data_IF_321052322478
#
_entry.id   IF_321052322478
#
_cell.length_a   1.000
_cell.length_b   1.000
_cell.length_c   1.000
_cell.angle_alpha   90.00
_cell.angle_beta   90.00
_cell.angle_gamma   90.00
#
_symmetry.space_group_name_H-M   'P 1'
#
loop_
_entity.id
_entity.type
_entity.pdbx_description
1 polymer ?
#
# COMPACT_ATOMS: atom_id res chain seq x y z
N UNK A 1 31.71 3.77 -20.42
CA UNK A 1 29.99 4.28 -20.70
C UNK A 1 29.82 2.96 -22.04
N UNK A 2 29.50 1.65 -21.49
CA UNK A 2 28.52 0.79 -22.01
C UNK A 2 27.16 0.60 -21.54
N UNK A 3 26.39 0.43 -22.95
CA UNK A 3 24.90 0.55 -22.46
C UNK A 3 24.41 -0.37 -22.96
N UNK A 4 23.71 -1.28 -22.08
CA UNK A 4 23.26 -2.78 -22.09
C UNK A 4 21.74 -2.18 -22.28
N UNK A 5 21.09 -3.22 -22.98
CA UNK A 5 19.51 -3.19 -23.60
C UNK A 5 18.34 -3.58 -23.00
N UNK A 6 17.50 -2.98 -22.67
CA UNK A 6 16.41 -3.72 -22.14
C UNK A 6 15.48 -3.92 -23.10
N UNK A 7 15.16 -5.42 -23.04
CA UNK A 7 14.13 -6.31 -23.83
C UNK A 7 12.94 -6.29 -22.80
N UNK A 8 11.56 -5.67 -23.04
CA UNK A 8 10.22 -5.81 -22.94
C UNK A 8 10.27 -7.12 -23.56
N UNK A 9 9.59 -8.60 -22.81
CA UNK A 9 8.90 -9.73 -22.56
C UNK A 9 7.60 -9.18 -22.18
N UNK A 10 6.00 -9.47 -23.22
CA UNK A 10 5.05 -9.21 -22.57
C UNK A 10 4.82 -10.42 -22.36
N UNK A 11 3.96 -11.29 -21.05
CA UNK A 11 2.81 -12.34 -20.97
C UNK A 11 1.30 -11.62 -21.74
N UNK A 12 0.64 -12.48 -22.38
CA UNK A 12 -0.32 -12.62 -22.79
C UNK A 12 -1.04 -13.73 -21.78
N UNK A 13 -2.66 -13.07 -21.15
CA UNK A 13 -3.30 -14.00 -20.90
C UNK A 13 -4.73 -13.70 -19.90
N UNK A 14 -5.63 -13.87 -20.02
CA UNK A 14 -7.04 -14.77 -18.86
C UNK A 14 -7.70 -13.28 -18.78
N UNK A 15 -8.43 -13.13 -19.59
CA UNK A 15 -9.48 -12.80 -19.15
C UNK A 15 -10.78 -13.90 -18.55
N UNK A 16 -11.15 -13.33 -16.91
CA UNK A 16 -11.97 -14.04 -16.38
C UNK A 16 -13.13 -13.24 -16.01
N UNK A 17 -14.62 -13.92 -16.40
CA UNK A 17 -15.67 -13.04 -16.90
C UNK A 17 -16.00 -13.24 -15.11
N UNK A 18 -17.12 -12.31 -14.64
CA UNK A 18 -18.14 -12.83 -13.92
C UNK A 18 -19.59 -12.33 -14.26
N UNK A 19 -20.44 -13.70 -14.51
CA UNK A 19 -21.34 -13.72 -14.95
C UNK A 19 -22.53 -12.87 -13.79
N UNK A 20 -23.22 -12.22 -13.98
CA UNK A 20 -24.23 -11.54 -13.34
C UNK A 20 -25.82 -12.33 -13.30
N UNK A 21 -25.74 -12.79 -12.54
CA UNK A 21 -27.73 -13.46 -12.47
C UNK A 21 -28.63 -12.30 -11.99
N UNK A 22 -29.92 -12.46 -12.64
CA UNK A 22 -30.96 -11.52 -12.66
C UNK A 22 -32.04 -12.14 -12.63
N UNK A 23 -32.49 -12.87 -12.04
CA UNK A 23 -33.77 -13.63 -11.73
C UNK A 23 -34.32 -13.38 -10.23
N UNK A 24 -35.56 -13.31 -10.83
CA UNK A 24 -37.08 -13.11 -10.17
C UNK A 24 -36.82 -12.63 -8.09
N UNK A 25 -37.80 -11.85 -8.17
CA UNK A 25 -38.84 -12.28 -7.44
C UNK A 25 -39.71 -11.02 -7.50
N UNK A 26 -41.29 -11.45 -7.34
CA UNK A 26 -42.48 -10.32 -7.76
C UNK A 26 -43.28 -10.13 -6.33
N UNK A 27 -44.49 -9.63 -6.61
CA UNK A 27 -45.41 -9.56 -5.62
C UNK A 27 -45.83 -8.50 -4.49
N UNK A 28 -46.61 -7.61 -4.49
CA UNK A 28 -47.81 -7.54 -4.54
C UNK A 28 -49.05 -5.83 -4.72
N UNK A 29 -49.68 -5.89 -5.02
CA UNK A 29 -50.78 -5.13 -3.92
C UNK A 29 -51.07 -3.71 -4.26
N UNK A 30 -51.65 -2.66 -4.65
CA UNK A 30 -53.09 -2.82 -4.82
C UNK A 30 -53.66 -1.49 -4.58
N UNK A 31 -55.26 -1.06 -5.46
CA UNK A 31 -56.16 -0.33 -5.09
C UNK A 31 -55.98 0.66 -5.28
N UNK A 32 -56.50 1.32 -7.14
CA UNK A 32 -57.66 2.03 -7.31
C UNK A 32 -57.56 3.54 -6.54
N UNK A 33 -58.35 4.48 -7.43
CA UNK A 33 -59.42 5.31 -7.18
C UNK A 33 -59.64 6.40 -8.24
N UNK A 34 -59.95 6.47 -9.15
CA UNK A 34 -61.01 7.89 -9.18
C UNK A 34 -60.41 9.08 -9.34
N UNK A 35 -60.39 10.09 -10.59
CA UNK A 35 -60.38 11.09 -10.77
C UNK A 35 -61.89 12.02 -11.60
N UNK A 36 -62.48 12.12 -11.37
CA UNK A 36 -63.77 12.66 -11.95
C UNK A 36 -63.63 14.12 -11.60
N UNK A 37 -64.49 14.71 -13.17
CA UNK A 37 -64.99 16.28 -12.89
C UNK A 37 -64.02 17.56 -13.08
N UNK A 38 -63.79 18.31 -13.88
CA UNK A 38 -64.62 19.33 -13.97
C UNK A 38 -64.21 20.42 -15.65
N UNK A 39 -64.88 20.19 -15.94
CA UNK A 39 -65.99 21.29 -16.77
C UNK A 39 -65.53 22.47 -16.95
N UNK A 40 -65.64 23.42 -17.60
CA UNK A 40 -66.04 24.62 -17.94
C UNK A 40 -65.95 25.17 -19.67
N UNK A 41 -66.38 24.95 -20.38
CA UNK A 41 -67.88 25.69 -20.57
C UNK A 41 -67.37 26.96 -21.33
N UNK A 42 -67.75 27.24 -22.83
CA UNK A 42 -68.50 27.60 -23.22
C UNK A 42 -69.04 29.61 -22.80
N UNK A 43 -68.44 29.89 -23.82
CA UNK A 43 -68.81 30.89 -24.42
C UNK A 43 -69.82 31.42 -25.29
N UNK A 44 -71.16 31.43 -24.89
CA UNK A 44 -72.48 31.83 -25.74
C UNK A 44 -73.37 33.15 -25.16
N UNK A 45 -73.49 34.63 -26.00
CA UNK A 45 -74.64 34.89 -26.25
C UNK A 45 -75.18 35.75 -25.28
N UNK A 46 -75.13 36.98 -25.33
CA UNK A 46 -76.53 37.53 -24.86
C UNK A 46 -76.13 39.29 -24.79
N UNK A 47 -75.85 39.59 -26.20
CA UNK A 47 -76.70 41.11 -26.57
C UNK A 47 -77.79 41.41 -26.60
N UNK A 48 -78.80 41.42 -25.79
CA UNK A 48 -80.43 42.42 -26.01
C UNK A 48 -80.25 42.85 -24.64
N UNK A 49 -80.40 44.46 -24.82
CA UNK A 49 -81.76 45.35 -24.43
C UNK A 49 -81.37 46.15 -23.75
N UNK A 50 -81.92 47.11 -24.02
CA UNK A 50 -82.71 48.81 -23.39
C UNK A 50 -81.66 49.69 -22.43
N UNK A 51 -81.44 50.35 -23.50
CA UNK A 51 -81.10 52.04 -23.85
C UNK A 51 -82.45 52.60 -24.74
N UNK A 52 -83.40 52.64 -24.07
CA UNK A 52 -84.07 53.92 -24.43
C UNK A 52 -83.60 55.25 -23.92
N UNK A 53 -84.29 56.33 -24.14
CA UNK A 53 -84.04 57.91 -24.65
C UNK A 53 -82.98 58.07 -25.28
N UNK A 54 -83.67 59.59 -25.78
CA UNK A 54 -84.25 60.37 -25.68
C UNK A 54 -84.33 61.57 -26.79
N UNK A 55 -85.26 62.73 -26.88
CA UNK A 55 -85.49 63.49 -27.53
C UNK A 55 -86.45 63.74 -28.76
N UNK A 56 -87.86 64.63 -28.37
CA UNK A 56 -87.58 66.06 -27.82
C UNK A 56 -88.92 66.63 -28.25
N UNK A 57 -89.44 67.27 -27.40
CA UNK A 57 -90.29 68.52 -27.54
C UNK A 57 -90.96 68.81 -28.20
N UNK A 58 -92.07 69.30 -28.44
CA UNK A 58 -93.02 69.71 -27.53
C UNK A 58 -94.69 70.55 -27.82
N UNK A 59 -95.62 70.74 -27.19
CA UNK A 59 -97.02 71.14 -27.57
C UNK A 59 -97.76 72.27 -28.42
N UNK A 60 -98.41 72.44 -28.65
CA UNK A 60 -99.67 73.01 -29.32
C UNK A 60 -101.13 73.11 -28.47
N UNK A 61 -101.31 74.06 -27.67
CA UNK A 61 -102.61 74.58 -27.04
C UNK A 61 -102.94 75.44 -28.07
N UNK A 62 -104.61 76.06 -28.24
CA UNK A 62 -105.18 77.18 -28.67
C UNK A 62 -106.18 76.93 -28.97
N UNK A 63 -107.13 77.01 -28.11
CA UNK A 63 -108.44 77.23 -28.19
C UNK A 63 -109.21 78.77 -28.72
N UNK A 64 -110.97 79.00 -29.37
CA UNK A 64 -111.48 80.11 -29.17
C UNK A 64 -112.33 79.58 -29.90
N UNK A 65 -114.14 79.99 -29.11
CA UNK A 65 -114.58 81.33 -28.60
C UNK A 65 -115.70 81.10 -29.74
N UNK A 66 -116.39 81.09 -30.22
CA UNK A 66 -118.13 81.80 -29.70
C UNK A 66 -118.55 82.83 -30.77
N UNK A 67 -119.47 83.00 -31.41
CA UNK A 67 -120.52 84.35 -31.56
C UNK A 67 -121.59 83.91 -32.36
N UNK A 68 -122.68 83.88 -31.78
CA UNK A 68 -123.94 84.56 -32.15
C UNK A 68 -123.81 85.93 -32.70
N UNK A 69 -124.81 86.92 -33.39
CA UNK A 69 -126.14 86.34 -33.59
C UNK A 69 -126.96 87.30 -35.26
N UNK A 70 -128.06 87.46 -34.86
CA UNK A 70 -128.88 88.48 -35.21
C UNK A 70 -129.28 88.72 -37.51
N UNK A 71 -130.64 88.80 -37.07
CA UNK A 71 -131.81 89.53 -37.22
C UNK A 71 -132.50 89.70 -38.31
N UNK A 72 -133.49 89.80 -38.72
CA UNK A 72 -134.76 90.62 -39.63
C UNK A 72 -134.55 90.85 -41.12
N UNK A 73 -135.48 91.31 -42.13
CA UNK A 73 -136.44 91.99 -42.01
C UNK A 73 -137.76 91.20 -43.05
N UNK A 74 -138.95 91.43 -42.57
CA UNK A 74 -140.03 92.03 -43.05
C UNK A 74 -140.38 91.46 -44.58
N UNK A 75 -141.80 91.47 -44.70
CA UNK A 75 -142.33 92.14 -45.61
C UNK A 75 -143.78 91.60 -45.53
N UNK A 76 -145.07 92.86 -45.23
CA UNK A 76 -146.19 92.97 -45.51
C UNK A 76 -147.05 92.69 -46.62
N UNK A 77 -148.06 92.00 -46.72
CA UNK A 77 -149.57 92.55 -47.20
C UNK A 77 -150.60 91.73 -47.51
N UNK A 78 -151.53 91.73 -46.26
CA UNK A 78 -153.07 92.29 -46.55
C UNK A 78 -153.70 92.06 -47.54
N UNK A 79 -155.50 91.71 -47.99
CA UNK A 79 -156.09 91.59 -46.63
C UNK A 79 -157.00 90.03 -47.24
N UNK A 80 -158.47 90.08 -46.79
CA UNK A 80 -159.38 90.44 -45.84
C UNK A 80 -160.26 89.23 -44.99
N UNK A 81 -160.51 89.57 -44.12
CA UNK A 81 -162.40 89.32 -44.07
C UNK A 81 -162.51 88.42 -42.27
N UNK A 82 -163.15 89.16 -41.41
CA UNK A 82 -164.00 88.61 -40.42
C UNK A 82 -164.00 87.43 -39.25
N UNK A 83 -163.62 87.35 -38.30
CA UNK A 83 -163.97 86.96 -37.69
C UNK A 83 -164.32 87.51 -35.55
N UNK A 84 -163.34 87.91 -35.17
CA UNK A 84 -162.71 88.09 -33.64
C UNK A 84 -163.61 89.68 -33.02
N UNK A 85 -164.58 89.67 -32.91
CA UNK A 85 -165.15 91.10 -31.92
C UNK A 85 -165.50 90.29 -30.45
N UNK A 86 -164.46 89.66 -29.96
CA UNK A 86 -164.24 89.32 -28.24
C UNK A 86 -163.05 88.88 -28.04
N UNK A 87 -162.45 89.92 -27.46
CA UNK A 87 -161.21 89.42 -26.64
C UNK A 87 -160.42 91.09 -26.11
N UNK A 88 -160.82 91.53 -25.23
CA UNK A 88 -160.65 92.54 -24.52
C UNK A 88 -160.07 92.97 -23.20
N UNK A 89 -159.59 91.88 -22.82
CA UNK A 89 -159.79 91.37 -20.96
C UNK A 89 -158.67 90.87 -20.42
N UNK A 90 -157.49 90.56 -21.39
CA UNK A 90 -156.64 89.60 -20.60
C UNK A 90 -155.19 90.30 -20.97
N UNK A 91 -154.43 91.63 -21.09
CA UNK A 91 -153.17 92.26 -21.39
C UNK A 91 -151.85 92.10 -19.66
N UNK A 92 -152.88 91.90 -18.35
CA UNK A 92 -151.53 91.67 -17.12
C UNK A 92 -151.36 90.16 -17.42
N UNK A 93 -151.10 88.93 -18.40
CA UNK A 93 -150.89 87.88 -18.48
C UNK A 93 -149.29 87.51 -18.55
N UNK A 94 -149.37 88.14 -20.04
CA UNK A 94 -147.77 87.98 -20.38
C UNK A 94 -146.86 87.87 -19.86
N UNK A 95 -146.60 89.15 -19.38
CA UNK A 95 -145.50 90.34 -19.00
C UNK A 95 -144.90 88.73 -17.55
N UNK A 96 -145.89 88.16 -16.64
CA UNK A 96 -145.85 87.31 -15.85
C UNK A 96 -144.86 86.15 -16.08
N UNK A 97 -145.13 85.93 -16.97
CA UNK A 97 -144.56 84.30 -17.72
C UNK A 97 -142.71 84.72 -17.88
N UNK A 98 -142.41 85.92 -18.22
CA UNK A 98 -141.35 85.76 -19.02
C UNK A 98 -140.18 86.40 -17.45
N UNK A 99 -140.94 86.85 -16.98
CA UNK A 99 -139.80 87.01 -15.36
C UNK A 99 -139.90 85.99 -14.83
N UNK A 100 -140.32 84.86 -15.09
CA UNK A 100 -140.48 83.70 -14.44
C UNK A 100 -139.40 82.67 -14.83
N UNK A 101 -138.93 82.74 -16.49
CA UNK A 101 -138.45 82.23 -16.96
C UNK A 101 -136.92 82.60 -17.17
N UNK A 102 -136.63 84.05 -16.96
CA UNK A 102 -135.62 84.60 -17.20
C UNK A 102 -134.78 84.48 -14.94
N UNK A 103 -135.74 84.33 -14.32
CA UNK A 103 -135.35 83.98 -12.76
C UNK A 103 -135.31 82.34 -13.03
N UNK A 104 -135.40 81.52 -13.96
CA UNK A 104 -135.19 80.15 -13.85
C UNK A 104 -133.69 80.01 -14.97
N UNK A 105 -133.68 80.89 -15.76
CA UNK A 105 -132.55 80.80 -16.94
C UNK A 105 -131.07 81.46 -15.69
N UNK A 106 -131.44 82.29 -14.92
CA UNK A 106 -130.34 82.84 -14.15
C UNK A 106 -129.80 82.00 -13.07
N UNK A 107 -131.17 81.60 -12.24
CA UNK A 107 -130.54 80.26 -11.18
C UNK A 107 -130.21 78.83 -12.22
N UNK A 108 -130.14 78.53 -12.90
CA UNK A 108 -129.57 77.41 -13.79
C UNK A 108 -127.97 77.96 -14.11
N UNK A 109 -127.61 79.19 -14.68
CA UNK A 109 -126.44 79.48 -15.11
C UNK A 109 -125.76 79.92 -13.17
N UNK A 110 -126.56 79.98 -12.28
CA UNK A 110 -125.60 80.16 -10.87
C UNK A 110 -125.47 79.30 -10.61
N UNK A 111 -126.51 77.75 -11.10
CA UNK A 111 -125.87 76.42 -10.44
C UNK A 111 -124.75 75.96 -11.29
N UNK A 112 -124.96 75.96 -12.31
CA UNK A 112 -123.77 75.97 -13.68
C UNK A 112 -122.70 76.74 -13.28
N UNK A 113 -122.91 77.84 -12.75
CA UNK A 113 -121.19 78.48 -12.36
C UNK A 113 -120.88 77.93 -11.49
N UNK A 114 -121.88 77.69 -10.14
CA UNK A 114 -121.52 76.77 -9.15
C UNK A 114 -120.77 74.85 -9.08
N UNK A 115 -120.86 74.85 -9.93
CA UNK A 115 -120.85 73.28 -10.51
C UNK A 115 -119.18 73.46 -11.29
N UNK A 116 -119.53 74.36 -12.21
CA UNK A 116 -118.09 74.73 -12.86
C UNK A 116 -117.24 75.34 -11.47
N UNK A 117 -117.27 76.28 -10.22
CA UNK A 117 -116.88 76.38 -9.55
C UNK A 117 -116.06 75.43 -8.93
N UNK A 118 -116.72 74.51 -8.01
CA UNK A 118 -116.74 73.11 -7.62
C UNK A 118 -115.81 72.07 -8.78
N UNK A 119 -115.93 72.16 -9.70
CA UNK A 119 -115.06 71.60 -10.74
C UNK A 119 -113.61 71.74 -10.66
N UNK A 120 -113.79 72.95 -10.66
CA UNK A 120 -112.16 73.43 -10.83
C UNK A 120 -111.37 73.21 -9.45
N UNK A 121 -112.27 73.81 -8.36
CA UNK A 121 -111.77 73.15 -7.35
C UNK A 121 -111.17 71.70 -6.73
N UNK A 122 -111.92 71.07 -7.55
CA UNK A 122 -111.66 69.37 -7.37
C UNK A 122 -110.15 69.20 -8.16
N UNK A 123 -110.56 69.89 -9.33
CA UNK A 123 -109.09 70.15 -10.66
C UNK A 123 -107.91 70.60 -10.10
N UNK A 124 -108.17 71.61 -8.83
CA UNK A 124 -107.03 72.02 -8.07
C UNK A 124 -106.48 71.13 -7.11
N UNK A 125 -107.44 70.28 -6.42
CA UNK A 125 -107.07 69.50 -5.68
C UNK A 125 -106.52 68.33 -5.66
N UNK A 126 -106.87 68.14 -7.61
CA UNK A 126 -106.18 67.03 -7.33
C UNK A 126 -105.34 67.31 -8.37
N UNK A 127 -104.54 68.40 -9.13
CA UNK A 127 -103.21 68.96 -9.72
C UNK A 127 -102.24 68.96 -8.18
N UNK A 128 -102.59 70.03 -7.19
CA UNK A 128 -102.20 69.74 -5.61
C UNK A 128 -101.46 68.56 -5.13
N UNK A 129 -102.32 67.23 -5.28
CA UNK A 129 -102.40 65.79 -4.84
C UNK A 129 -101.17 65.33 -6.03
N UNK A 130 -101.42 65.83 -7.58
CA UNK A 130 -100.41 65.22 -8.28
C UNK A 130 -98.78 65.58 -8.23
N UNK A 131 -98.85 66.97 -7.69
CA UNK A 131 -97.55 67.65 -7.59
C UNK A 131 -97.19 67.03 -6.11
N UNK A 132 -97.70 67.00 -5.54
CA UNK A 132 -97.45 66.14 -3.84
C UNK A 132 -96.74 65.37 -4.26
N UNK A 133 -97.34 64.45 -5.38
CA UNK A 133 -96.84 62.50 -6.00
C UNK A 133 -95.10 63.14 -6.60
N UNK A 134 -95.33 64.05 -7.62
CA UNK A 134 -94.45 64.27 -8.15
C UNK A 134 -93.10 64.55 -7.32
N UNK A 135 -92.99 65.14 -6.03
CA UNK A 135 -92.06 66.02 -5.37
C UNK A 135 -91.84 64.65 -4.84
N UNK A 136 -92.68 63.64 -4.40
CA UNK A 136 -92.31 62.28 -3.23
C UNK A 136 -91.54 61.99 -3.96
N UNK A 137 -92.03 60.92 -5.63
CA UNK A 137 -91.27 60.49 -6.43
C UNK A 137 -89.65 61.01 -6.83
N UNK A 138 -89.80 62.34 -7.27
CA UNK A 138 -88.39 63.22 -6.96
C UNK A 138 -87.52 63.06 -6.12
N UNK A 139 -88.19 63.21 -4.86
CA UNK A 139 -87.49 63.10 -3.36
C UNK A 139 -86.67 61.65 -3.56
N UNK A 140 -87.66 60.61 -3.54
CA UNK A 140 -87.22 58.96 -3.77
C UNK A 140 -86.24 58.74 -4.50
N UNK A 141 -86.10 59.61 -5.91
CA UNK A 141 -85.17 59.55 -6.73
C UNK A 141 -84.15 59.96 -6.76
N UNK A 142 -84.36 60.87 -5.79
CA UNK A 142 -82.81 61.64 -5.78
C UNK A 142 -82.03 60.71 -4.06
N UNK A 143 -82.80 59.87 -3.38
CA UNK A 143 -82.52 59.21 -2.74
C UNK A 143 -81.52 57.74 -2.85
N UNK A 144 -82.50 56.95 -4.37
CA UNK A 144 -82.26 56.14 -4.76
C UNK A 144 -80.91 56.57 -5.74
N UNK A 145 -80.85 57.84 -6.02
CA UNK A 145 -79.15 57.72 -6.43
C UNK A 145 -78.07 57.95 -5.67
N UNK A 146 -78.81 58.68 -4.33
CA UNK A 146 -77.39 58.74 -3.23
C UNK A 146 -77.02 57.67 -3.16
N UNK A 147 -78.01 56.35 -2.77
CA UNK A 147 -77.49 55.36 -2.49
C UNK A 147 -77.20 53.98 -3.17
N UNK A 148 -77.18 54.69 -4.60
CA UNK A 148 -76.61 53.89 -5.87
C UNK A 148 -74.75 54.47 -5.88
N UNK A 149 -74.76 55.95 -5.54
CA UNK A 149 -73.48 56.48 -5.65
C UNK A 149 -72.61 56.12 -4.24
N UNK A 150 -73.07 55.58 -3.26
CA UNK A 150 -72.94 55.48 -2.09
C UNK A 150 -72.54 53.34 -2.36
N UNK A 151 -72.91 52.83 -3.09
CA UNK A 151 -72.99 51.55 -3.07
C UNK A 151 -71.99 51.36 -4.20
N UNK A 152 -71.81 52.43 -5.04
CA UNK A 152 -70.84 52.17 -6.32
C UNK A 152 -69.40 52.94 -5.26
N UNK A 153 -68.78 53.67 -4.65
CA UNK A 153 -68.09 54.31 -3.30
C UNK A 153 -68.05 52.63 -2.53
N UNK A 154 -68.79 51.75 -2.11
CA UNK A 154 -68.17 50.92 -1.52
C UNK A 154 -67.68 49.98 -2.35
N UNK A 155 -68.11 49.66 -3.75
CA UNK A 155 -67.39 48.96 -4.29
C UNK A 155 -66.33 49.09 -4.87
N UNK A 156 -66.05 50.78 -5.31
CA UNK A 156 -64.77 50.95 -5.16
C UNK A 156 -63.51 50.82 -4.42
N UNK A 157 -63.96 51.07 -3.27
CA UNK A 157 -62.92 50.59 -2.03
C UNK A 157 -63.22 49.08 -1.99
N UNK A 158 -63.96 48.08 -2.02
CA UNK A 158 -63.85 47.12 -1.74
C UNK A 158 -62.61 46.49 -3.03
N UNK A 159 -63.06 46.87 -4.28
CA UNK A 159 -62.49 46.43 -5.76
C UNK A 159 -60.37 46.61 -5.45
N UNK A 160 -60.42 48.04 -4.57
CA UNK A 160 -59.12 48.86 -4.25
C UNK A 160 -58.37 47.64 -3.05
N UNK A 161 -59.33 47.27 -2.00
CA UNK A 161 -59.09 46.03 -0.75
C UNK A 161 -58.48 45.09 -1.72
N UNK A 162 -59.44 44.43 -2.80
CA UNK A 162 -58.56 42.89 -3.51
C UNK A 162 -57.83 43.25 -3.99
N UNK A 163 -57.66 44.41 -4.69
CA UNK A 163 -56.14 44.68 -5.55
C UNK A 163 -54.90 44.72 -4.80
N UNK A 164 -55.28 45.49 -3.32
CA UNK A 164 -54.41 45.28 -2.27
C UNK A 164 -53.90 44.07 -1.93
N UNK A 165 -54.87 43.84 -1.72
CA UNK A 165 -54.54 41.64 -1.04
C UNK A 165 -54.00 40.73 -2.09
N UNK A 166 -54.30 41.07 -3.93
CA UNK A 166 -54.06 39.94 -3.96
C UNK A 166 -51.96 40.59 -4.65
N UNK A 167 -51.78 41.61 -4.35
CA UNK A 167 -50.72 42.37 -4.71
C UNK A 167 -49.38 41.77 -3.16
N UNK A 168 -50.46 41.92 -2.04
CA UNK A 168 -49.79 40.84 -0.86
C UNK A 168 -49.75 39.73 -1.09
N UNK A 169 -50.32 38.78 -1.73
CA UNK A 169 -50.27 37.57 -2.14
C UNK A 169 -49.38 37.33 -2.85
N UNK A 170 -49.56 37.89 -3.93
CA UNK A 170 -48.05 37.61 -4.97
C UNK A 170 -46.91 37.83 -4.11
N UNK A 171 -46.55 38.62 -3.49
CA UNK A 171 -45.62 39.21 -2.66
C UNK A 171 -44.96 37.61 -1.80
N UNK A 172 -46.07 37.31 -1.14
CA UNK A 172 -45.81 35.92 -0.35
C UNK A 172 -45.43 35.07 -1.06
N UNK A 173 -46.02 35.06 -2.10
CA UNK A 173 -45.49 33.69 -3.09
C UNK A 173 -44.42 33.95 -3.60
N UNK A 174 -43.89 35.12 -4.08
CA UNK A 174 -42.64 35.48 -4.32
C UNK A 174 -41.65 35.30 -3.47
N UNK A 175 -41.59 35.38 -2.04
CA UNK A 175 -40.77 35.19 -1.03
C UNK A 175 -40.99 33.64 -0.50
N UNK A 176 -41.74 33.20 -0.61
CA UNK A 176 -41.86 31.44 -0.69
C UNK A 176 -41.26 30.87 -1.52
N UNK A 177 -41.59 31.58 -3.32
CA UNK A 177 -40.27 30.65 -4.00
C UNK A 177 -38.99 31.05 -4.06
N UNK A 178 -39.02 31.69 -3.21
CA UNK A 178 -37.03 32.42 -3.15
C UNK A 178 -36.83 31.11 -1.67
N UNK A 179 -37.72 31.03 -0.54
CA UNK A 179 -37.28 30.57 0.16
C UNK A 179 -36.98 29.10 0.25
N UNK A 180 -38.09 28.52 -0.76
CA UNK A 180 -37.78 27.24 -1.48
C UNK A 180 -36.98 26.79 -2.31
N UNK A 181 -36.36 27.85 -3.04
CA UNK A 181 -35.13 27.86 -3.98
C UNK A 181 -33.62 27.51 -2.83
N UNK A 182 -33.63 29.09 -1.75
CA UNK A 182 -32.40 28.87 -0.84
C UNK A 182 -32.53 27.40 -0.50
N UNK A 183 -33.31 26.79 0.16
CA UNK A 183 -33.68 25.20 0.87
C UNK A 183 -33.23 24.03 0.37
N UNK A 184 -33.39 24.39 -0.70
CA UNK A 184 -32.89 23.70 -2.01
C UNK A 184 -31.41 23.56 -2.71
N UNK A 185 -30.97 24.90 -2.66
CA UNK A 185 -29.43 24.93 -2.38
C UNK A 185 -29.12 24.59 -1.50
N UNK A 186 -29.38 24.96 -0.25
CA UNK A 186 -28.27 24.49 0.89
C UNK A 186 -28.66 23.29 1.05
N UNK A 187 -29.71 22.72 0.96
CA UNK A 187 -29.56 20.87 0.86
C UNK A 187 -28.08 20.32 -0.23
N UNK A 188 -28.62 21.10 -1.37
CA UNK A 188 -27.30 20.17 -2.40
C UNK A 188 -26.11 20.59 -2.04
N UNK A 189 -25.94 21.85 -1.43
CA UNK A 189 -24.73 22.00 -0.61
C UNK A 189 -24.19 21.33 0.72
N UNK A 190 -25.41 20.95 1.16
CA UNK A 190 -24.87 19.79 2.25
C UNK A 190 -24.49 18.74 2.26
N UNK A 191 -25.35 18.18 0.73
CA UNK A 191 -25.09 16.51 -0.31
C UNK A 191 -23.55 16.75 -0.50
N UNK A 192 -23.38 17.69 -1.05
CA UNK A 192 -21.80 18.26 -1.63
C UNK A 192 -20.21 18.04 -0.77
N UNK A 193 -20.78 18.44 0.34
CA UNK A 193 -20.13 18.50 1.84
C UNK A 193 -19.99 16.91 2.20
N UNK A 194 -21.20 16.27 2.48
CA UNK A 194 -21.22 15.16 2.86
C UNK A 194 -20.50 13.81 1.85
N UNK A 195 -20.78 14.60 0.66
CA UNK A 195 -19.15 13.55 -0.10
C UNK A 195 -18.60 13.87 -0.24
N UNK A 196 -18.13 15.09 -0.07
CA UNK A 196 -16.25 15.12 0.25
C UNK A 196 -16.09 14.64 1.40
N UNK A 197 -16.90 14.79 2.83
CA UNK A 197 -16.38 14.03 3.88
C UNK A 197 -16.09 12.61 3.48
N UNK A 198 -17.08 11.83 3.34
CA UNK A 198 -17.08 10.31 2.40
C UNK A 198 -15.90 10.25 1.45
N UNK A 199 -15.28 10.58 1.06
CA UNK A 199 -14.42 10.70 0.10
C UNK A 199 -13.21 11.06 0.89
N UNK A 200 -12.96 12.00 1.68
CA UNK A 200 -11.94 12.46 2.24
C UNK A 200 -11.61 10.94 3.58
N UNK A 201 -12.43 10.74 4.30
CA UNK A 201 -12.57 9.69 5.38
C UNK A 201 -12.33 7.88 4.16
N UNK A 202 -12.44 7.85 3.23
CA UNK A 202 -11.86 6.46 2.40
C UNK A 202 -10.50 6.69 1.60
N UNK A 203 -10.03 8.36 1.54
CA UNK A 203 -8.27 8.40 1.60
C UNK A 203 -8.08 8.32 2.86
N UNK A 204 -8.28 8.50 3.89
CA UNK A 204 -7.72 8.63 5.33
C UNK A 204 -7.36 7.09 5.35
N UNK A 205 -8.42 6.33 5.62
CA UNK A 205 -8.57 4.51 5.43
C UNK A 205 -7.17 4.03 4.84
N UNK A 206 -6.92 4.67 3.56
CA UNK A 206 -6.28 4.02 2.90
C UNK A 206 -4.57 4.70 2.92
N UNK A 207 -4.73 5.48 3.58
CA UNK A 207 -3.74 6.35 3.98
C UNK A 207 -2.72 5.32 5.32
N UNK A 208 -3.73 4.75 6.39
CA UNK A 208 -4.11 4.08 7.33
C UNK A 208 -3.22 2.82 7.13
N UNK A 209 -3.92 2.35 5.89
CA UNK A 209 -3.57 0.76 5.65
C UNK A 209 -2.37 0.62 4.91
N UNK A 210 -1.89 2.04 4.37
CA UNK A 210 -0.67 1.81 3.45
C UNK A 210 0.32 2.17 4.76
N UNK A 211 0.05 2.97 5.49
CA UNK A 211 1.05 3.04 6.85
C UNK A 211 0.97 2.07 7.35
N UNK A 212 0.12 1.21 8.19
CA UNK A 212 0.25 -0.44 8.68
C UNK A 212 1.10 -1.13 7.82
N UNK A 213 1.10 -1.55 6.61
CA UNK A 213 2.19 -1.89 6.04
C UNK A 213 3.22 -1.38 5.57
N UNK A 214 3.52 -0.23 5.84
CA UNK A 214 4.96 0.10 6.07
C UNK A 214 5.27 -0.33 7.06
N UNK A 215 4.74 -0.14 8.29
CA UNK A 215 5.21 -0.43 9.82
C UNK A 215 5.41 -2.44 9.92
N UNK A 216 4.55 -2.88 9.21
CA UNK A 216 4.79 -4.29 8.87
C UNK A 216 5.96 -4.58 8.14
N UNK A 217 6.23 -4.34 7.06
CA UNK A 217 7.17 -4.19 6.18
C UNK A 217 8.67 -3.79 6.93
N UNK A 218 8.66 -2.43 7.49
CA UNK A 218 9.74 -2.14 8.46
C UNK A 218 9.85 -3.21 9.69
N UNK A 219 9.66 -3.65 10.66
CA UNK A 219 9.74 -4.55 10.81
C UNK A 219 10.21 -6.18 10.89
N UNK A 220 9.42 -6.63 9.60
CA UNK A 220 10.48 -7.47 8.93
C UNK A 220 11.48 -7.37 8.41
N UNK A 221 12.03 -6.26 8.45
CA UNK A 221 13.45 -5.96 7.34
C UNK A 221 14.46 -5.80 8.72
N UNK A 222 14.22 -4.98 10.11
CA UNK A 222 14.46 -5.13 11.39
C UNK A 222 14.88 -6.81 11.29
N UNK A 223 13.60 -7.35 11.67
CA UNK A 223 14.24 -8.98 12.18
C UNK A 223 15.28 -9.07 10.90
N UNK A 224 15.28 -9.23 10.01
CA UNK A 224 16.32 -9.72 9.07
C UNK A 224 17.45 -8.96 9.40
N UNK A 225 17.89 -8.11 9.51
CA UNK A 225 18.97 -7.78 10.32
C UNK A 225 19.62 -7.93 11.54
N UNK A 226 18.24 -8.08 12.26
CA UNK A 226 18.90 -9.03 13.22
C UNK A 226 19.57 -10.62 13.06
N UNK A 227 18.78 -11.39 12.57
CA UNK A 227 19.64 -12.27 11.99
C UNK A 227 20.80 -13.01 11.51
N UNK A 228 21.02 -11.39 9.94
CA UNK A 228 22.61 -11.49 9.62
C UNK A 228 23.01 -11.13 10.60
N UNK A 229 23.19 -10.25 11.44
CA UNK A 229 24.10 -9.53 12.72
C UNK A 229 24.54 -10.88 13.68
N UNK A 230 23.51 -11.65 14.08
CA UNK A 230 23.76 -12.87 14.68
C UNK A 230 24.47 -13.89 13.59
N UNK A 231 24.27 -13.65 12.53
CA UNK A 231 25.46 -14.88 11.17
C UNK A 231 26.53 -14.24 11.46
N UNK A 232 26.63 -13.21 11.33
CA UNK A 232 28.19 -12.54 11.12
C UNK A 232 28.40 -13.09 12.77
N UNK A 233 28.22 -12.65 13.16
CA UNK A 233 28.94 -12.68 14.83
C UNK A 233 29.50 -14.29 15.36
N UNK A 234 28.22 -15.18 14.63
CA UNK A 234 28.41 -16.76 14.58
C UNK A 234 29.66 -16.70 13.72
N UNK A 235 30.03 -16.44 12.57
CA UNK A 235 30.83 -16.55 11.52
C UNK A 235 32.41 -15.45 12.41
N UNK A 236 32.10 -14.90 12.56
CA UNK A 236 33.37 -14.07 13.59
C UNK A 236 33.87 -15.04 14.68
N UNK A 237 33.41 -15.74 15.24
CA UNK A 237 33.38 -16.65 16.86
C UNK A 237 34.31 -17.87 15.84
N UNK A 238 33.77 -18.29 14.94
CA UNK A 238 34.10 -19.70 13.96
C UNK A 238 35.76 -19.37 13.30
N UNK A 239 36.30 -18.06 12.88
CA UNK A 239 36.45 -17.60 12.11
C UNK A 239 38.05 -17.48 13.09
N UNK A 240 37.91 -16.91 14.32
CA UNK A 240 38.66 -16.70 15.38
C UNK A 240 39.40 -18.36 16.20
N UNK A 241 37.86 -18.95 15.85
CA UNK A 241 38.66 -20.55 16.23
C UNK A 241 39.38 -21.36 15.68
N UNK A 242 39.41 -21.09 14.27
CA UNK A 242 40.30 -21.42 13.41
C UNK A 242 41.53 -20.66 13.21
N UNK A 243 41.28 -19.43 13.38
CA UNK A 243 42.74 -18.92 13.56
C UNK A 243 43.71 -19.19 14.72
N UNK A 244 43.27 -19.62 15.65
CA UNK A 244 43.64 -19.97 17.22
C UNK A 244 44.55 -21.90 17.09
N UNK A 245 43.42 -22.35 16.16
CA UNK A 245 43.58 -23.95 15.75
C UNK A 245 45.20 -23.93 14.83
N UNK A 246 45.06 -22.92 13.89
CA UNK A 246 46.18 -22.51 12.80
C UNK A 246 47.63 -22.35 13.80
N UNK A 247 47.20 -20.88 14.55
CA UNK A 247 48.53 -20.84 15.78
C UNK A 247 49.15 -22.13 16.06
N UNK A 248 48.06 -22.90 17.09
CA UNK A 248 48.25 -24.19 17.48
C UNK A 248 49.21 -25.15 16.38
N UNK A 249 48.86 -25.15 15.59
CA UNK A 249 49.30 -26.16 14.52
C UNK A 249 51.11 -25.82 14.22
N UNK A 250 50.56 -24.32 13.95
CA UNK A 250 51.80 -23.65 13.42
C UNK A 250 53.35 -23.63 15.14
N UNK A 251 53.07 -24.02 15.89
CA UNK A 251 53.78 -24.32 17.37
C UNK A 251 54.24 -25.88 17.11
N UNK A 252 53.41 -26.27 16.67
CA UNK A 252 53.35 -28.22 17.03
C UNK A 252 54.19 -28.70 15.43
N UNK A 253 54.44 -27.54 14.71
CA UNK A 253 55.10 -27.77 13.57
C UNK A 253 56.30 -26.95 13.45
N UNK A 254 56.71 -26.05 14.30
CA UNK A 254 58.17 -25.76 14.91
C UNK A 254 58.76 -26.59 15.98
N UNK A 255 58.27 -26.94 17.09
CA UNK A 255 58.46 -27.74 17.99
C UNK A 255 58.87 -28.99 17.29
N UNK A 256 58.18 -30.06 16.39
CA UNK A 256 58.43 -30.84 15.57
C UNK A 256 59.69 -30.67 14.85
N UNK A 257 59.75 -29.98 14.36
CA UNK A 257 61.08 -29.42 13.33
C UNK A 257 62.62 -29.07 14.40
N UNK A 258 62.21 -28.78 15.47
CA UNK A 258 63.33 -28.49 16.57
C UNK A 258 63.87 -29.95 17.25
N UNK A 259 63.01 -30.88 17.29
CA UNK A 259 62.75 -31.97 17.82
C UNK A 259 63.58 -32.60 16.72
N UNK A 260 63.73 -32.72 15.45
CA UNK A 260 64.41 -33.20 14.32
C UNK A 260 65.87 -32.56 14.24
N UNK A 261 65.83 -31.53 14.68
CA UNK A 261 67.65 -30.61 14.49
C UNK A 261 68.24 -31.37 15.39
N UNK A 262 67.21 -31.51 16.56
CA UNK A 262 68.23 -32.24 17.75
C UNK A 262 68.51 -33.77 17.18
N UNK A 263 67.84 -34.50 17.20
CA UNK A 263 67.50 -36.03 16.61
C UNK A 263 68.63 -35.77 15.56
N UNK A 264 69.16 -35.69 14.35
CA UNK A 264 70.07 -35.03 13.63
C UNK A 264 71.33 -34.66 14.08
N UNK A 265 71.56 -33.71 14.88
CA UNK A 265 72.56 -33.49 15.76
C UNK A 265 73.37 -34.66 15.99
N UNK A 266 71.70 -35.28 17.29
CA UNK A 266 72.37 -36.52 17.93
C UNK A 266 73.38 -37.50 16.68
N UNK A 267 72.76 -37.94 16.04
CA UNK A 267 72.86 -39.28 15.13
C UNK A 267 73.85 -38.22 14.35
N UNK A 268 74.64 -37.14 14.13
CA UNK A 268 75.64 -36.90 13.67
C UNK A 268 77.11 -36.80 14.75
N UNK A 269 76.81 -36.71 15.53
CA UNK A 269 77.71 -36.90 17.19
C UNK A 269 78.02 -38.31 17.49
N UNK A 270 77.10 -39.83 17.13
CA UNK A 270 76.77 -40.79 17.52
C UNK A 270 77.60 -41.38 15.82
N UNK A 271 77.98 -40.91 14.90
CA UNK A 271 78.31 -40.88 13.63
C UNK A 271 80.12 -40.78 13.58
N UNK A 272 80.24 -39.68 14.52
CA UNK A 272 82.04 -38.87 14.79
C UNK A 272 82.31 -39.87 15.47
N UNK A 273 81.59 -40.53 16.51
CA UNK A 273 81.85 -41.26 17.94
C UNK A 273 81.97 -43.22 16.89
N UNK A 274 81.48 -43.62 16.33
CA UNK A 274 81.67 -44.36 15.22
C UNK A 274 82.84 -44.55 14.41
N UNK A 275 83.16 -43.24 13.87
CA UNK A 275 84.23 -43.38 13.06
C UNK A 275 85.86 -43.11 13.71
N UNK A 276 85.40 -42.50 15.24
CA UNK A 276 86.51 -42.24 15.94
C UNK A 276 87.19 -43.86 16.57
N UNK A 277 85.99 -44.50 16.84
CA UNK A 277 86.16 -46.23 17.15
C UNK A 277 86.62 -47.10 16.28
N UNK A 278 85.84 -46.65 14.94
CA UNK A 278 86.79 -47.66 13.50
C UNK A 278 88.14 -47.12 13.43
N UNK A 279 88.92 -46.21 13.42
CA UNK A 279 89.84 -45.37 13.57
C UNK A 279 91.09 -46.03 14.60
N UNK A 280 90.53 -46.41 16.02
CA UNK A 280 91.22 -47.02 16.98
C UNK A 280 91.08 -48.86 16.90
N UNK A 281 89.84 -48.98 16.28
CA UNK A 281 90.30 -50.27 16.08
C UNK A 281 91.32 -50.59 15.03
N UNK A 282 91.39 -49.96 13.75
CA UNK A 282 92.02 -49.72 12.66
C UNK A 282 93.23 -49.83 13.13
N UNK A 283 93.53 -48.80 14.19
CA UNK A 283 95.11 -48.84 14.68
C UNK A 283 95.41 -49.97 15.94
N UNK A 284 94.92 -50.16 16.19
CA UNK A 284 95.12 -51.82 17.32
C UNK A 284 95.18 -53.14 16.42
N UNK A 285 94.28 -52.89 15.20
CA UNK A 285 94.58 -54.02 13.87
C UNK A 285 96.42 -53.82 13.68
N UNK A 286 96.25 -52.27 13.11
CA UNK A 286 98.08 -52.24 12.44
C UNK A 286 99.05 -53.18 13.88
N UNK A 287 98.97 -52.49 14.90
CA UNK A 287 99.64 -52.59 15.85
C UNK A 287 99.89 -53.92 15.97
N UNK A 288 98.53 -55.01 16.13
CA UNK A 288 98.91 -56.04 16.66
C UNK A 288 99.51 -56.84 15.30
N UNK A 289 99.19 -56.58 13.89
CA UNK A 289 100.13 -57.20 12.82
C UNK A 289 101.74 -56.62 13.31
N UNK A 290 101.83 -55.76 13.32
CA UNK A 290 103.25 -54.77 13.69
C UNK A 290 103.80 -56.04 14.92
N UNK A 291 103.13 -56.37 16.20
CA UNK A 291 103.96 -56.94 17.13
C UNK A 291 103.25 -58.48 16.34
N UNK A 292 102.84 -59.22 15.65
CA UNK A 292 103.13 -60.43 15.07
C UNK A 292 104.85 -60.46 14.05
N UNK A 293 104.32 -59.14 13.21
CA UNK A 293 105.67 -59.35 12.04
C UNK A 293 107.22 -59.39 13.62
N UNK A 294 106.95 -58.33 14.20
CA UNK A 294 108.50 -58.48 15.62
C UNK A 294 108.01 -59.90 15.98
N UNK A 295 107.34 -60.49 16.55
CA UNK A 295 107.42 -61.61 17.24
C UNK A 295 108.60 -62.87 16.01
N UNK A 296 107.54 -62.81 14.95
CA UNK A 296 108.30 -64.00 13.63
C UNK A 296 109.68 -63.24 13.70
N UNK A 297 110.05 -62.26 13.23
CA UNK A 297 111.40 -61.41 13.30
C UNK A 297 112.41 -62.32 14.27
N UNK A 298 111.98 -62.34 15.24
CA UNK A 298 112.49 -62.66 16.72
C UNK A 298 112.42 -64.46 16.62
N UNK A 299 111.43 -64.61 16.42
CA UNK A 299 111.78 -66.30 16.09
C UNK A 299 112.47 -66.97 15.22
N UNK A 300 112.86 -66.40 13.95
CA UNK A 300 113.62 -66.80 12.86
C UNK A 300 115.11 -66.58 13.35
N UNK A 301 115.41 -65.35 14.18
CA UNK A 301 116.57 -65.23 15.18
C UNK A 301 116.71 -65.70 15.88
N UNK A 302 115.99 -66.47 16.77
CA UNK A 302 116.22 -67.78 17.81
C UNK A 302 116.27 -68.67 17.02
N UNK A 303 115.92 -69.52 15.76
CA UNK A 303 116.12 -70.47 14.50
C UNK A 303 117.48 -70.41 14.23
N UNK A 304 117.47 -69.55 13.78
CA UNK A 304 119.45 -69.37 13.66
C UNK A 304 120.42 -69.28 14.33
N UNK A 305 120.09 -68.80 15.39
CA UNK A 305 121.15 -69.05 16.90
C UNK A 305 121.19 -70.10 17.46
N UNK A 306 119.64 -71.16 17.31
CA UNK A 306 119.77 -72.93 17.08
C UNK A 306 120.56 -73.52 16.43
N UNK A 307 120.47 -73.27 15.16
CA UNK A 307 121.15 -73.95 13.91
C UNK A 307 122.31 -73.52 14.17
N UNK A 308 123.01 -72.05 14.80
CA UNK A 308 124.61 -72.14 14.57
C UNK A 308 125.13 -72.77 15.73
N UNK A 309 124.60 -73.12 17.21
CA UNK A 309 124.27 -73.67 17.85
C UNK A 309 125.05 -75.22 17.80
N UNK A 310 123.69 -76.01 17.08
CA UNK A 310 124.15 -76.93 16.53
C UNK A 310 124.96 -77.32 15.85
N UNK A 311 125.37 -76.73 15.00
CA UNK A 311 126.49 -76.80 13.91
C UNK A 311 127.97 -76.47 14.93
N UNK A 312 127.79 -75.51 15.80
CA UNK A 312 129.09 -75.51 16.78
C UNK A 312 128.89 -76.73 17.69
N UNK A 313 128.20 -77.23 18.17
CA UNK A 313 128.20 -78.88 19.03
C UNK A 313 128.87 -79.81 17.44
N UNK A 314 128.45 -80.00 16.85
CA UNK A 314 128.89 -81.03 15.97
C UNK A 314 130.28 -80.69 15.33
N UNK A 315 130.78 -79.82 15.05
CA UNK A 315 131.92 -79.09 15.11
C UNK A 315 132.59 -79.88 16.78
N UNK A 316 132.57 -79.18 17.91
CA UNK A 316 132.81 -80.26 18.96
C UNK A 316 133.42 -81.32 19.23
N UNK A 317 131.64 -82.64 18.43
CA UNK A 317 131.83 -84.00 18.78
C UNK A 317 132.58 -83.99 17.21
N UNK A 318 133.17 -83.28 16.40
CA UNK A 318 134.46 -84.04 15.02
C UNK A 318 135.50 -83.32 16.22
N UNK A 319 136.00 -82.56 16.91
CA UNK A 319 136.76 -81.98 17.49
C UNK A 319 137.26 -83.92 18.49
N UNK A 320 136.22 -83.84 19.45
CA UNK A 320 136.31 -85.31 20.23
C UNK A 320 136.81 -85.89 19.48
N UNK A 321 136.12 -86.84 18.65
CA UNK A 321 136.55 -87.61 17.36
C UNK A 321 137.68 -87.39 17.11
N UNK A 322 138.24 -86.77 16.73
CA UNK A 322 139.81 -86.26 16.45
C UNK A 322 140.86 -86.41 17.49
N UNK A 323 140.41 -85.77 18.53
CA UNK A 323 141.31 -86.21 19.72
C UNK A 323 141.03 -87.45 20.04
N UNK A 324 139.71 -88.43 20.14
CA UNK A 324 140.15 -90.20 20.16
C UNK A 324 140.81 -90.63 19.29
N UNK A 325 140.99 -90.13 17.91
CA UNK A 325 141.77 -90.82 17.02
C UNK A 325 142.96 -90.87 17.24
N UNK A 326 143.02 -90.01 17.94
CA UNK A 326 145.00 -89.34 18.37
C UNK A 326 145.11 -89.87 19.44
N UNK A 327 144.34 -90.25 20.41
CA UNK A 327 144.57 -90.72 21.49
C UNK A 327 144.94 -92.56 21.34
N UNK A 328 143.79 -92.81 20.17
CA UNK A 328 143.84 -94.24 19.68
C UNK A 328 145.70 -94.30 18.89
N UNK A 329 145.98 -93.77 18.03
CA UNK A 329 147.32 -93.47 17.03
C UNK A 329 148.32 -93.29 17.88
N UNK A 330 148.31 -92.40 19.17
CA UNK A 330 149.21 -92.44 20.17
C UNK A 330 149.86 -93.67 20.96
N UNK A 331 148.86 -93.94 20.96
CA UNK A 331 148.51 -95.31 22.07
C UNK A 331 149.06 -96.56 21.27
N UNK A 332 148.81 -96.56 19.99
CA UNK A 332 149.44 -97.20 19.09
C UNK A 332 150.73 -97.10 18.73
N UNK A 333 151.18 -96.03 18.43
CA UNK A 333 152.85 -95.57 18.69
C UNK A 333 153.52 -95.94 19.34
N UNK A 334 153.02 -95.68 20.83
CA UNK A 334 153.67 -95.95 21.76
C UNK A 334 153.54 -97.63 22.25
N UNK A 335 152.60 -98.90 21.92
CA UNK A 335 152.58 -99.61 21.47
C UNK A 335 154.21 -100.14 20.95
N UNK A 336 154.34 -99.59 19.24
CA UNK A 336 155.08 -100.17 18.45
C UNK A 336 156.37 -99.52 19.15
N UNK A 337 156.93 -98.26 19.88
CA UNK A 337 157.60 -97.99 20.24
C UNK A 337 158.22 -98.88 21.34
N UNK A 338 157.57 -99.30 22.05
CA UNK A 338 157.71 -100.69 23.05
C UNK A 338 158.33 -101.78 22.51
N UNK A 339 157.12 -102.21 21.43
CA UNK A 339 157.91 -103.29 20.83
C UNK A 339 159.59 -103.26 20.62
N UNK A 340 159.82 -101.93 19.66
CA UNK A 340 161.33 -101.63 19.45
C UNK A 340 162.02 -101.69 20.23
N UNK A 341 161.63 -101.10 21.55
CA UNK A 341 162.68 -101.08 22.82
C UNK A 341 163.24 -102.69 23.48
N UNK A 342 161.85 -103.03 23.70
CA UNK A 342 162.45 -104.62 24.16
C UNK A 342 162.92 -105.17 22.90
N UNK A 343 162.55 -105.34 21.73
CA UNK A 343 163.53 -106.11 20.69
C UNK A 343 164.97 -105.53 20.40
N UNK A 344 165.76 -104.22 20.98
CA UNK A 344 167.09 -104.02 20.86
C UNK A 344 167.30 -103.86 22.43
N UNK A 345 166.93 -104.71 23.42
CA UNK A 345 167.37 -104.88 24.22
C UNK A 345 167.44 -103.58 25.19
N UNK A 346 166.84 -102.80 24.72
CA UNK A 346 166.99 -100.97 25.47
C UNK A 346 166.16 -101.34 27.21
N UNK A 347 164.93 -102.25 27.05
CA UNK A 347 164.00 -102.19 28.45
C UNK A 347 163.79 -103.94 28.40
N UNK A 348 163.64 -104.89 29.80
CA UNK A 348 163.55 -105.99 29.27
C UNK A 348 162.32 -105.84 29.36
N UNK A 349 161.43 -107.03 28.97
CA UNK A 349 160.00 -107.64 28.75
C UNK A 349 159.26 -106.72 29.92
N UNK A 350 159.34 -107.06 31.17
CA UNK A 350 159.12 -107.08 32.48
C UNK A 350 158.80 -105.49 32.69
N UNK A 351 159.79 -104.91 32.20
CA UNK A 351 160.31 -103.11 32.64
C UNK A 351 159.23 -102.60 31.19
N UNK A 352 159.24 -103.19 30.00
CA UNK A 352 158.14 -102.50 29.14
C UNK A 352 156.43 -102.56 29.65
N UNK A 353 156.50 -103.73 30.50
CA UNK A 353 154.90 -103.38 30.83
C UNK A 353 154.65 -102.71 32.07
N UNK A 354 155.63 -102.31 32.28
CA UNK A 354 155.43 -100.60 33.54
C UNK A 354 154.84 -99.53 32.78
N UNK A 355 155.69 -99.41 31.93
CA UNK A 355 156.07 -98.26 30.89
C UNK A 355 154.13 -97.81 30.04
N UNK A 356 153.62 -99.30 29.43
CA UNK A 356 152.41 -98.89 28.83
C UNK A 356 151.36 -98.57 29.96
N UNK A 357 151.01 -99.13 31.10
CA UNK A 357 150.17 -99.17 31.72
C UNK A 357 148.66 -99.77 32.41
N UNK A 358 148.48 -100.43 30.87
CA UNK A 358 147.87 -101.47 30.50
C UNK A 358 147.91 -102.66 30.53
N UNK A 359 146.64 -103.28 31.22
CA UNK A 359 146.30 -104.90 31.54
C UNK A 359 146.44 -105.81 30.30
N UNK A 360 146.59 -105.23 29.05
CA UNK A 360 145.74 -105.71 27.82
C UNK A 360 146.28 -107.10 27.71
N UNK A 361 145.34 -108.63 27.30
CA UNK A 361 145.96 -109.54 27.60
C UNK A 361 146.76 -110.01 25.43
N UNK A 362 146.04 -109.63 25.13
CA UNK A 362 146.47 -109.08 23.36
C UNK A 362 148.09 -108.57 23.20
N UNK A 363 148.01 -107.70 24.04
CA UNK A 363 149.19 -106.45 23.39
C UNK A 363 150.10 -107.29 24.14
N UNK A 364 150.29 -107.78 25.78
CA UNK A 364 151.41 -108.54 26.31
C UNK A 364 151.38 -110.06 24.89
N UNK A 365 150.74 -110.67 24.48
CA UNK A 365 151.43 -111.80 23.57
C UNK A 365 152.03 -111.31 22.48
N UNK A 366 151.76 -110.29 22.11
CA UNK A 366 152.57 -109.45 20.87
C UNK A 366 153.75 -109.40 20.90
N UNK A 367 153.93 -108.78 22.45
CA UNK A 367 155.37 -108.26 22.81
C UNK A 367 156.25 -109.42 23.11
N UNK A 368 155.37 -110.39 23.10
CA UNK A 368 156.10 -111.68 24.29
C UNK A 368 156.81 -112.15 22.85
N UNK A 369 155.84 -112.19 21.62
CA UNK A 369 155.88 -112.99 20.40
C UNK A 369 157.20 -112.27 19.18
N UNK A 370 157.21 -111.48 19.79
CA UNK A 370 157.98 -110.12 18.53
C UNK A 370 159.28 -110.03 19.50
N UNK A 371 159.88 -110.43 20.61
CA UNK A 371 161.41 -111.09 20.80
C UNK A 371 161.28 -112.27 21.20
N UNK A 372 161.15 -113.50 20.36
CA UNK A 372 161.54 -114.66 19.68
C UNK A 372 161.89 -114.59 18.28
#
# INVERSE_FOLDING_TARGET
>A
MEYTRLVFMSPIGEEDNPSFNFGDLSVSDGVAEKSLTTMGLNENEATNSQQQRRVLMDPRIEPTLLEEPEKTTDSYSEQPSQFFQQLNEKQPFVGHQETKLHSFEAEREQNDCQKLLQQLAEKQQLVGHMEKKLHAYEAESGENNRQKAELLQQLDEKQQLVGHMEKKLHAYEAERGENDRQKTELLQQLDEKQQLVGHMEKKLHAYEAEREQNDRQKTQLLQQLDEKQQLVGHMEKKLHAYEAERGENDRQKTELLNQLDEKQQLVGHMEKKLHAYEAERGENDRQKTELIRQLDEKHQFTTQLERKLLAMESEIDSFDQVEESMLIANFKLQKELLKLKVRFGLISVDNAFKELGCCDKEVMEEIKTACQ
#
